data_IF_680637483963
#
_entry.id   IF_680637483963
#
_cell.length_a   1.000
_cell.length_b   1.000
_cell.length_c   1.000
_cell.angle_alpha   90.00
_cell.angle_beta   90.00
_cell.angle_gamma   90.00
#
_symmetry.space_group_name_H-M   'P 1'
#
loop_
_entity.id
_entity.type
_entity.pdbx_description
1 polymer ?
#
# COMPACT_ATOMS: atom_id res chain seq x y z
N UNK A 1 -4.96 2.00 -20.45
CA UNK A 1 -5.47 0.54 -20.35
C UNK A 1 -6.02 0.09 -18.92
N UNK A 2 -6.77 -1.04 -18.77
CA UNK A 2 -7.22 -1.25 -17.68
C UNK A 2 -5.56 -2.29 -16.78
N UNK A 3 -5.37 -1.69 -15.36
CA UNK A 3 -4.95 -2.43 -14.84
C UNK A 3 -5.18 -3.69 -14.21
N UNK A 4 -6.28 -4.20 -14.34
CA UNK A 4 -6.98 -5.48 -13.90
C UNK A 4 -5.97 -6.72 -15.30
N UNK A 5 -6.49 -6.16 -16.09
CA UNK A 5 -5.74 -6.91 -17.78
C UNK A 5 -4.39 -6.75 -17.91
N UNK A 6 -3.88 -5.82 -17.44
CA UNK A 6 -2.07 -5.67 -17.25
C UNK A 6 -1.87 -6.42 -15.78
N UNK A 7 -2.08 -6.75 -14.72
CA UNK A 7 -1.92 -7.49 -13.81
C UNK A 7 -2.36 -8.80 -13.43
N UNK A 8 -1.75 -9.67 -14.38
CA UNK A 8 -2.50 -11.23 -14.26
C UNK A 8 -2.52 -11.96 -12.83
N UNK A 9 -1.52 -11.47 -12.61
CA UNK A 9 -1.50 -12.28 -11.00
C UNK A 9 -2.17 -11.52 -9.39
N UNK A 10 -3.09 -12.38 -9.23
CA UNK A 10 -4.26 -12.38 -8.35
C UNK A 10 -3.52 -12.03 -6.84
N UNK A 11 -2.57 -12.11 -6.79
CA UNK A 11 -1.75 -11.77 -5.12
C UNK A 11 -1.16 -10.39 -5.78
N UNK A 12 -0.96 -9.95 -6.52
CA UNK A 12 -0.23 -8.88 -7.14
C UNK A 12 -1.85 -8.11 -6.88
N UNK A 13 -2.36 -8.27 -7.40
CA UNK A 13 -3.55 -7.33 -7.07
C UNK A 13 -4.24 -7.15 -5.51
N UNK A 14 -4.11 -8.31 -5.23
CA UNK A 14 -4.71 -8.14 -3.86
C UNK A 14 -3.61 -7.44 -3.05
N UNK A 15 -2.08 -7.61 -2.82
CA UNK A 15 -1.41 -6.54 -2.32
C UNK A 15 -1.51 -5.29 -2.62
N UNK A 16 -1.88 -4.88 -3.92
CA UNK A 16 -1.79 -3.59 -4.04
C UNK A 16 -3.17 -2.95 -3.60
N UNK A 17 -4.18 -3.83 -3.81
CA UNK A 17 -5.63 -3.32 -2.92
C UNK A 17 -5.28 -3.19 -1.42
N UNK A 18 -4.53 -4.15 -0.95
CA UNK A 18 -4.25 -3.46 0.69
C UNK A 18 -3.23 -2.72 1.05
N UNK A 19 -2.33 -2.15 0.03
CA UNK A 19 -1.75 -1.31 0.60
C UNK A 19 -2.37 0.20 0.12
N UNK A 20 -3.51 0.13 -0.96
CA UNK A 20 -3.87 1.47 -1.16
C UNK A 20 -4.97 1.79 0.01
N UNK A 21 -5.69 0.42 0.91
CA UNK A 21 -6.19 0.68 2.10
C UNK A 21 -5.80 0.68 3.03
N UNK A 22 -4.76 1.27 3.40
CA UNK A 22 -3.58 1.00 4.00
C UNK A 22 -2.60 2.46 4.04
N UNK A 23 -3.17 3.96 3.73
CA UNK A 23 -2.23 4.70 3.55
C UNK A 23 -0.97 4.70 3.89
N UNK A 24 -1.25 4.47 5.06
CA UNK A 24 -0.17 4.27 6.58
C UNK A 24 0.90 3.84 5.87
N UNK A 25 0.90 2.72 5.20
CA UNK A 25 2.53 2.09 4.37
C UNK A 25 2.86 2.65 3.38
N UNK A 26 2.50 3.61 2.25
CA UNK A 26 3.08 4.24 1.94
C UNK A 26 4.01 5.09 2.51
N UNK A 27 3.79 5.83 3.96
CA UNK A 27 4.47 6.47 4.29
C UNK A 27 5.52 5.69 5.56
N UNK A 28 5.16 4.66 6.05
CA UNK A 28 5.94 3.61 6.80
C UNK A 28 7.83 3.88 6.84
N UNK A 29 8.26 4.09 5.87
CA UNK A 29 9.51 4.43 5.87
C UNK A 29 10.25 5.91 6.35
N UNK A 30 9.41 6.50 6.09
CA UNK A 30 9.73 7.77 6.55
C UNK A 30 9.23 8.09 7.94
N UNK A 31 8.01 7.49 8.36
CA UNK A 31 8.03 7.82 9.67
C UNK A 31 8.71 7.04 10.38
N UNK A 32 9.16 5.90 10.12
CA UNK A 32 10.15 5.41 10.78
C UNK A 32 11.57 5.56 10.82
N UNK A 33 11.92 6.47 9.88
CA UNK A 33 13.02 7.17 9.82
C UNK A 33 13.36 8.43 10.64
N UNK A 34 12.12 8.99 10.44
CA UNK A 34 11.60 10.07 11.50
C UNK A 34 11.85 9.72 12.56
N UNK A 35 11.11 8.67 12.95
CA UNK A 35 11.22 8.37 14.83
C UNK A 35 13.09 7.76 14.88
N UNK A 36 13.29 7.00 14.18
CA UNK A 36 14.68 6.85 14.84
C UNK A 36 15.75 7.92 15.20
N UNK A 37 15.36 8.47 13.82
CA UNK A 37 16.44 10.20 13.87
C UNK A 37 15.55 10.98 15.36
N UNK A 38 14.15 11.35 15.56
CA UNK A 38 13.74 12.03 17.10
C UNK A 38 14.55 11.03 18.29
N UNK A 39 14.63 9.52 18.31
CA UNK A 39 14.63 9.31 19.24
C UNK A 39 16.68 9.26 19.55
N UNK A 40 17.06 9.82 18.39
CA UNK A 40 18.62 9.76 18.67
C UNK A 40 19.19 8.57 18.30
N UNK A 41 18.60 7.63 18.09
CA UNK A 41 19.40 6.61 17.66
C UNK A 41 20.37 6.52 15.99
N UNK A 42 21.60 6.27 15.56
CA UNK A 42 22.15 6.05 14.91
C UNK A 42 21.64 5.30 13.60
N UNK A 43 21.54 6.78 12.51
CA UNK A 43 20.90 5.82 11.47
C UNK A 43 21.59 5.90 10.35
N UNK A 44 22.52 4.84 10.02
CA UNK A 44 23.46 4.51 8.84
C UNK A 44 23.00 4.99 7.65
N UNK A 45 23.89 5.74 6.86
CA UNK A 45 23.69 6.27 5.81
C UNK A 45 23.38 5.34 4.53
N UNK A 46 23.23 4.63 4.49
CA UNK A 46 22.72 3.29 3.69
C UNK A 46 20.85 3.38 3.87
N UNK A 47 20.78 3.46 4.86
CA UNK A 47 19.51 3.64 5.17
C UNK A 47 18.33 4.75 4.73
N UNK A 48 18.85 5.33 5.19
CA UNK A 48 18.69 6.92 4.34
C UNK A 48 18.41 6.91 2.87
N UNK A 49 19.79 6.27 2.00
CA UNK A 49 19.65 5.75 1.06
C UNK A 49 18.79 4.66 0.27
N UNK A 50 18.58 4.13 1.11
CA UNK A 50 16.95 3.28 0.45
C UNK A 50 15.46 3.82 0.98
N UNK A 51 15.69 4.87 2.14
CA UNK A 51 13.93 4.84 2.36
C UNK A 51 13.62 6.05 1.21
N UNK A 52 13.86 6.51 0.52
CA UNK A 52 13.37 7.47 -0.64
C UNK A 52 13.13 6.90 -1.14
N UNK A 53 13.78 5.32 -2.53
CA UNK A 53 13.25 4.46 -3.01
C UNK A 53 11.93 3.62 -2.60
N UNK A 54 12.29 3.53 -1.26
CA UNK A 54 11.13 2.61 -0.66
C UNK A 54 9.90 3.55 -0.25
N UNK A 55 10.09 4.54 -0.09
CA UNK A 55 8.93 5.11 -0.07
C UNK A 55 7.75 5.82 -1.40
N UNK A 56 9.10 5.69 -2.34
CA UNK A 56 8.90 5.93 -3.93
C UNK A 56 8.01 4.73 -4.53
N UNK A 57 8.26 3.53 -4.22
CA UNK A 57 8.29 2.16 -4.56
C UNK A 57 6.52 1.86 -3.85
N UNK A 58 6.14 2.03 -2.62
CA UNK A 58 5.17 2.07 -1.86
C UNK A 58 4.42 3.06 -2.32
N UNK A 59 4.70 4.47 -2.87
CA UNK A 59 3.89 5.24 -2.88
C UNK A 59 3.17 4.76 -4.17
N UNK A 60 4.35 4.40 -5.56
CA UNK A 60 3.72 4.29 -6.42
C UNK A 60 2.69 3.00 -6.24
N UNK A 61 2.72 2.52 -5.65
CA UNK A 61 2.18 0.73 -5.84
C UNK A 61 0.43 0.99 -4.60
N UNK A 62 0.51 2.31 -3.84
CA UNK A 62 -0.73 2.58 -3.16
C UNK A 62 -1.21 3.42 -4.41
N UNK A 63 -0.68 3.92 -5.26
CA UNK A 63 -1.25 5.00 -6.56
C UNK A 63 -2.13 3.87 -7.53
N UNK A 64 -1.30 2.86 -7.90
CA UNK A 64 -1.78 1.79 -8.57
C UNK A 64 -3.08 0.99 -7.89
N UNK A 65 -2.93 0.77 -6.51
CA UNK A 65 -3.79 -0.21 -6.16
C UNK A 65 -5.14 0.82 -5.66
N UNK A 66 -5.22 1.95 -5.61
CA UNK A 66 -6.12 2.97 -5.62
C UNK A 66 -6.88 2.83 -7.22
N UNK A 67 -6.36 3.22 -8.21
CA UNK A 67 -6.82 3.00 -9.48
C UNK A 67 -7.86 1.58 -9.62
N UNK A 68 -6.48 0.40 -9.19
CA UNK A 68 -7.18 -0.57 -9.64
C UNK A 68 -8.32 -1.50 -8.70
N UNK A 69 -8.45 -0.53 -7.45
CA UNK A 69 -10.11 -0.96 -7.05
C UNK A 69 -10.77 -0.13 -7.43
N UNK A 70 -10.77 1.37 -8.32
CA UNK A 70 -11.78 1.70 -8.34
C UNK A 70 -12.32 1.11 -10.01
N UNK A 71 -11.35 0.41 -10.23
CA UNK A 71 -11.60 -0.48 -11.98
C UNK A 71 -12.18 -1.32 -11.42
N UNK A 72 -12.37 -2.11 -10.11
CA UNK A 72 -12.90 -3.18 -9.58
C UNK A 72 -14.43 -2.80 -8.93
N UNK A 73 -14.39 -1.78 -8.45
CA UNK A 73 -15.94 -1.05 -8.37
C UNK A 73 -16.63 -1.02 -8.95
N UNK A 74 -15.82 -0.40 -10.50
CA UNK A 74 -17.16 0.05 -11.55
C UNK A 74 -17.34 -1.00 -12.02
N UNK A 75 -16.58 -2.14 -12.19
CA UNK A 75 -16.90 -3.69 -12.68
C UNK A 75 -17.71 -4.27 -11.65
N UNK A 76 -17.88 -3.42 -10.56
CA UNK A 76 -19.17 -4.55 -9.54
C UNK A 76 -18.41 -6.06 -9.29
N UNK A 77 -16.85 -5.76 -9.21
CA UNK A 77 -16.21 -6.95 -8.79
C UNK A 77 -15.79 -7.27 -7.55
N UNK A 78 -15.54 -7.90 -6.57
CA UNK A 78 -15.35 -7.96 -5.35
C UNK A 78 -14.22 -7.49 -4.39
N UNK A 79 -13.72 -6.45 -4.20
CA UNK A 79 -12.39 -6.03 -3.92
C UNK A 79 -12.13 -7.04 -2.32
N UNK A 80 -11.37 -7.91 -2.30
CA UNK A 80 -10.82 -8.57 -1.32
C UNK A 80 -10.45 -8.14 -0.03
N UNK A 81 -9.84 -6.80 0.38
CA UNK A 81 -9.76 -5.67 1.11
C UNK A 81 -11.04 -4.82 1.94
N UNK A 82 -11.61 -4.91 0.97
CA UNK A 82 -12.88 -4.31 1.28
C UNK A 82 -14.14 -5.68 2.20
N UNK A 83 -13.78 -6.69 1.33
CA UNK A 83 -14.67 -7.78 2.01
C UNK A 83 -14.08 -8.09 3.35
N UNK A 84 -12.80 -7.83 3.77
CA UNK A 84 -12.37 -8.11 5.54
C UNK A 84 -12.60 -7.21 6.17
N UNK A 85 -12.62 -5.88 5.67
CA UNK A 85 -13.01 -4.71 6.53
C UNK A 85 -14.37 -4.60 7.01
N UNK A 86 -15.79 -5.03 5.98
CA UNK A 86 -16.90 -5.46 6.28
C UNK A 86 -16.94 -6.79 7.39
N UNK A 87 -16.77 -7.49 7.10
CA UNK A 87 -15.98 -8.88 8.47
C UNK A 87 -16.15 -7.97 9.93
N UNK A 88 -14.91 -7.42 9.68
CA UNK A 88 -14.18 -6.90 10.94
C UNK A 88 -15.28 -6.12 10.95
N UNK A 89 -16.05 -5.13 10.71
CA UNK A 89 -17.07 -4.71 11.10
C UNK A 89 -18.66 -5.15 11.56
N UNK A 90 -19.12 -6.13 10.98
CA UNK A 90 -19.94 -7.00 10.79
C UNK A 90 -19.55 -8.43 12.48
N UNK A 91 -18.68 -7.89 13.07
CA UNK A 91 -17.99 -8.99 14.73
C UNK A 91 -18.21 -7.83 15.21
N UNK A 92 -18.09 -6.40 15.58
CA UNK A 92 -18.42 -5.49 16.48
C UNK A 92 -19.86 -5.31 17.09
#
# INVERSE_FOLDING_TARGET
MSLTLLISSDRLRAVLTRVAHNQLLAFLPLIALGTATYMGWSVPAWLVAVTGPLFLVLFVAWGLGDRLHAELERAGLPCGSCDLVADEEGLA
#
